data_IF_414268865080
#
_entry.id   IF_414268865080
#
_cell.length_a   1.000
_cell.length_b   1.000
_cell.length_c   1.000
_cell.angle_alpha   90.00
_cell.angle_beta   90.00
_cell.angle_gamma   90.00
#
_symmetry.space_group_name_H-M   'P 1'
#
loop_
_entity.id
_entity.type
_entity.pdbx_description
1 polymer ?
#
# COMPACT_ATOMS: atom_id res chain seq x y z
N UNK A 1 24.12 18.81 3.47
CA UNK A 1 22.64 18.96 3.06
C UNK A 1 22.19 17.63 2.63
N UNK A 2 21.66 16.56 3.11
CA UNK A 2 21.13 14.89 1.84
C UNK A 2 19.71 15.88 1.46
N UNK A 3 19.81 15.19 0.13
CA UNK A 3 19.12 15.30 -0.79
C UNK A 3 18.12 14.08 -0.52
N UNK A 4 16.66 14.23 -0.11
CA UNK A 4 15.70 13.58 -0.06
C UNK A 4 15.31 12.58 -0.87
N UNK A 5 15.24 11.32 -0.72
CA UNK A 5 14.93 10.19 -2.39
C UNK A 5 13.58 10.46 -2.27
N UNK A 6 12.73 10.97 -3.47
CA UNK A 6 11.72 11.01 -3.60
C UNK A 6 11.23 9.35 -3.71
N UNK A 7 9.76 9.42 -3.17
CA UNK A 7 8.85 8.20 -1.85
C UNK A 7 8.21 7.62 -3.67
N UNK A 8 8.53 6.39 -3.93
CA UNK A 8 8.04 5.84 -5.03
C UNK A 8 6.50 4.91 -4.27
N UNK A 9 5.00 4.90 -4.87
CA UNK A 9 4.31 4.86 -4.23
C UNK A 9 3.23 3.27 -5.07
N UNK A 10 3.26 2.72 -4.71
CA UNK A 10 2.02 1.19 -5.54
C UNK A 10 1.01 1.18 -5.21
N UNK A 11 -0.31 1.58 -5.44
CA UNK A 11 -1.56 1.77 -4.87
C UNK A 11 -2.16 0.77 -5.72
N UNK A 12 -2.55 -0.42 -4.91
CA UNK A 12 -3.35 -1.66 -5.30
C UNK A 12 -4.51 -1.77 -4.70
N UNK A 13 -5.85 -1.26 -5.46
CA UNK A 13 -7.28 -1.46 -5.35
C UNK A 13 -8.16 -1.93 -6.55
N UNK A 14 -9.20 -2.88 -6.50
CA UNK A 14 -9.95 -2.74 -7.81
C UNK A 14 -10.71 -1.88 -7.91
N UNK A 15 -10.65 -0.84 -7.23
CA UNK A 15 -11.46 0.52 -7.39
C UNK A 15 -10.85 1.45 -8.27
N UNK A 16 -10.84 1.86 -9.14
CA UNK A 16 -10.47 2.82 -9.56
C UNK A 16 -10.46 4.41 -8.66
N UNK A 17 -11.49 4.65 -8.70
CA UNK A 17 -12.20 5.43 -7.61
C UNK A 17 -11.48 5.73 -6.44
N UNK A 18 -11.16 4.58 -5.80
CA UNK A 18 -10.59 4.81 -4.44
C UNK A 18 -9.10 4.68 -4.66
N UNK A 19 -8.39 4.38 -6.04
CA UNK A 19 -7.16 4.91 -6.71
C UNK A 19 -6.99 6.00 -6.20
N UNK A 20 -7.94 6.70 -7.10
CA UNK A 20 -7.87 8.29 -7.37
C UNK A 20 -7.95 9.33 -5.95
N UNK A 21 -8.62 8.62 -4.81
CA UNK A 21 -8.81 9.25 -4.23
C UNK A 21 -7.44 9.07 -3.37
N UNK A 22 -6.82 7.91 -2.82
CA UNK A 22 -5.92 7.54 -2.29
C UNK A 22 -4.23 8.49 -3.16
N UNK A 23 -4.46 8.70 -4.44
CA UNK A 23 -3.57 9.52 -5.42
C UNK A 23 -3.36 11.00 -4.68
N UNK A 24 -5.00 11.72 -4.40
CA UNK A 24 -4.93 12.89 -4.06
C UNK A 24 -4.55 12.99 -2.54
N UNK A 25 -4.73 12.18 -1.72
CA UNK A 25 -4.25 12.06 -0.38
C UNK A 25 -3.10 12.09 -0.35
N UNK A 26 -2.29 11.13 -0.90
CA UNK A 26 -0.65 11.30 -0.81
C UNK A 26 -0.28 12.80 -1.22
N UNK A 27 -0.69 13.55 -2.18
CA UNK A 27 -0.25 14.60 -2.52
C UNK A 27 -0.53 15.59 -1.89
N UNK A 28 -1.33 15.57 -0.99
CA UNK A 28 -1.73 16.46 0.13
C UNK A 28 -0.51 16.36 1.18
N UNK A 29 -0.17 15.35 1.29
CA UNK A 29 0.81 15.45 2.49
C UNK A 29 2.10 15.83 2.12
N UNK A 30 3.42 16.20 3.20
CA UNK A 30 4.57 16.38 3.11
C UNK A 30 5.25 15.88 2.44
N UNK A 31 5.38 14.34 2.20
CA UNK A 31 6.07 13.44 2.00
C UNK A 31 6.62 13.89 0.54
N UNK A 32 7.93 13.65 0.02
CA UNK A 32 8.63 14.02 -1.14
C UNK A 32 8.30 13.06 -2.16
N UNK A 33 6.70 13.07 -2.83
CA UNK A 33 6.14 11.52 -3.33
C UNK A 33 7.35 12.08 -4.92
N UNK A 34 7.84 10.65 -5.42
CA UNK A 34 7.90 10.45 -7.11
C UNK A 34 6.87 10.25 -7.29
N UNK A 35 7.40 9.07 -8.54
CA UNK A 35 5.86 8.05 -9.29
C UNK A 35 5.06 7.62 -8.40
N UNK A 36 3.62 7.45 -8.74
CA UNK A 36 2.58 6.99 -8.32
C UNK A 36 2.17 6.11 -9.00
N UNK A 37 2.12 4.90 -9.22
CA UNK A 37 1.66 3.66 -10.21
C UNK A 37 0.23 3.17 -9.38
N UNK A 38 -0.66 2.54 -10.27
CA UNK A 38 -1.65 2.10 -9.98
C UNK A 38 -1.84 0.67 -10.36
N UNK A 39 -2.43 -0.28 -9.70
CA UNK A 39 -2.95 -1.58 -10.23
C UNK A 39 -4.24 -2.37 -9.49
N UNK A 40 -5.17 -2.93 -10.39
CA UNK A 40 -6.01 -3.21 -10.10
C UNK A 40 -6.16 -4.43 -9.55
N UNK A 41 -5.41 -5.14 -8.89
CA UNK A 41 -5.42 -6.41 -8.43
C UNK A 41 -4.15 -6.68 -7.69
N UNK A 42 -4.29 -7.88 -7.11
CA UNK A 42 -2.34 -8.08 -6.82
C UNK A 42 -1.85 -8.74 -8.20
N UNK A 43 -2.43 -9.50 -9.01
CA UNK A 43 -1.74 -10.06 -10.11
C UNK A 43 -1.19 -8.86 -10.54
N UNK A 44 -2.08 -7.77 -11.44
CA UNK A 44 -1.19 -6.97 -11.88
C UNK A 44 0.10 -6.52 -10.77
N UNK A 45 -0.08 -6.04 -9.67
CA UNK A 45 0.89 -5.44 -8.73
C UNK A 45 2.45 -6.62 -9.18
N UNK A 46 1.98 -7.64 -8.94
CA UNK A 46 3.52 -8.18 -8.87
C UNK A 46 3.86 -8.13 -10.27
N UNK A 47 3.43 -7.99 -11.43
CA UNK A 47 4.11 -7.74 -12.59
C UNK A 47 4.79 -6.60 -12.64
N UNK A 48 4.52 -5.65 -12.30
CA UNK A 48 5.05 -4.59 -11.84
C UNK A 48 6.00 -4.60 -11.14
N UNK A 49 5.99 -4.51 -9.98
CA UNK A 49 7.05 -5.43 -8.55
C UNK A 49 7.95 -5.98 -9.26
N UNK A 50 7.84 -7.48 -10.85
CA UNK A 50 8.78 -7.86 -10.77
C UNK A 50 9.86 -7.15 -11.52
N UNK A 51 9.16 -5.63 -11.89
CA UNK A 51 9.90 -4.91 -13.30
C UNK A 51 10.51 -3.78 -12.49
N UNK A 52 10.27 -3.01 -11.39
CA UNK A 52 10.52 -2.30 -10.87
C UNK A 52 10.35 -2.49 -8.96
N UNK A 53 11.45 -1.29 -7.95
CA UNK A 53 10.63 -1.40 -6.74
C UNK A 53 10.06 0.12 -6.50
N UNK A 54 9.50 0.16 -5.28
CA UNK A 54 8.66 1.19 -4.63
C UNK A 54 9.33 1.28 -3.17
N UNK A 55 8.69 2.99 -2.56
CA UNK A 55 9.42 2.82 -1.28
C UNK A 55 7.95 2.66 -0.25
N UNK A 56 6.50 2.53 -0.72
CA UNK A 56 5.60 2.28 -0.19
C UNK A 56 4.66 1.59 -0.80
N UNK A 57 3.78 0.69 -0.49
CA UNK A 57 2.85 -0.05 -1.30
C UNK A 57 1.32 0.09 -0.08
N UNK A 58 0.19 0.39 -0.77
CA UNK A 58 -0.86 0.97 -0.09
C UNK A 58 -2.23 -0.14 -0.71
N UNK A 59 -2.62 -0.97 -0.36
CA UNK A 59 -3.43 -2.47 -1.28
C UNK A 59 -4.76 -2.56 -0.11
N UNK A 60 -5.91 -2.64 -1.27
CA UNK A 60 -6.94 -3.42 -0.44
C UNK A 60 -6.55 -5.09 -0.26
N UNK A 61 -7.71 -5.62 0.38
CA UNK A 61 -7.63 -6.99 0.53
C UNK A 61 -8.51 -8.07 -0.35
N UNK A 62 -9.50 -7.30 -0.01
CA UNK A 62 -10.42 -8.06 -1.10
C UNK A 62 -10.47 -7.13 -2.34
N UNK A 63 -9.61 -8.44 -3.37
CA UNK A 63 -9.66 -8.13 -4.79
C UNK A 63 -9.57 -9.44 -5.77
N UNK A 64 -10.23 -9.36 -7.41
CA UNK A 64 -9.79 -10.09 -7.62
C UNK A 64 -8.60 -11.04 -8.49
N UNK A 65 -8.90 -12.38 -8.98
CA UNK A 65 -7.15 -12.44 -9.14
C UNK A 65 -6.46 -12.77 -7.93
N UNK A 66 -5.67 -12.08 -7.61
CA UNK A 66 -5.27 -12.29 -6.02
C UNK A 66 -5.55 -11.23 -5.12
N UNK A 67 -5.87 -11.79 -3.69
CA UNK A 67 -6.35 -10.46 -2.99
C UNK A 67 -4.84 -9.63 -2.09
N UNK A 68 -5.13 -9.28 -1.49
CA UNK A 68 -4.07 -8.19 -0.69
C UNK A 68 -2.91 -9.25 0.13
N UNK A 69 -3.70 -10.02 0.73
CA UNK A 69 -3.02 -11.00 1.62
C UNK A 69 -2.40 -11.79 0.80
N UNK A 70 -2.47 -12.27 -0.11
CA UNK A 70 -1.35 -13.15 -0.83
C UNK A 70 -0.51 -12.13 -1.73
N UNK A 71 -1.32 -10.90 -1.76
CA UNK A 71 -0.03 -10.22 -2.48
C UNK A 71 1.00 -9.34 -1.29
N UNK A 72 0.75 -9.58 -0.16
CA UNK A 72 1.65 -9.45 0.86
C UNK A 72 2.39 -10.33 0.86
N UNK A 73 1.66 -11.41 1.07
CA UNK A 73 3.25 -12.53 1.10
C UNK A 73 4.18 -12.72 -0.31
N UNK A 74 3.68 -12.27 -1.57
CA UNK A 74 4.55 -12.19 -2.18
C UNK A 74 5.58 -10.83 -2.30
N UNK A 75 4.83 -9.97 -1.61
CA UNK A 75 6.03 -9.15 -1.72
C UNK A 75 7.18 -9.20 -0.59
N UNK A 76 7.22 -10.39 0.60
CA UNK A 76 7.87 -10.30 1.69
C UNK A 76 8.85 -11.34 1.31
N UNK A 77 8.11 -12.21 -0.18
CA UNK A 77 9.23 -12.96 -0.86
C UNK A 77 10.29 -12.39 -1.81
N UNK A 78 9.92 -10.99 -1.82
CA UNK A 78 10.67 -10.79 -2.95
C UNK A 78 11.79 -9.45 -2.64
N UNK A 79 13.84 -9.68 -2.85
CA UNK A 79 14.37 -8.99 -1.63
C UNK A 79 14.29 -7.75 -1.70
N UNK A 80 14.36 -7.15 -2.84
CA UNK A 80 13.75 -5.60 -3.07
C UNK A 80 12.72 -4.89 -2.56
N UNK A 81 12.13 -5.85 -2.41
CA UNK A 81 10.41 -4.98 -1.34
C UNK A 81 10.05 -5.83 0.34
N UNK A 82 10.83 -6.79 0.36
CA UNK A 82 10.46 -7.32 1.41
C UNK A 82 10.93 -6.34 2.58
N UNK A 83 11.04 -5.53 3.17
CA UNK A 83 11.77 -4.47 4.02
C UNK A 83 10.41 -2.99 3.60
N UNK A 84 9.86 -3.01 2.58
CA UNK A 84 8.85 -1.87 2.12
C UNK A 84 8.09 -2.10 2.93
N UNK A 85 7.33 -0.65 3.52
CA UNK A 85 6.17 -0.82 4.00
C UNK A 85 5.19 -0.83 3.28
N UNK A 86 3.63 -2.03 3.48
CA UNK A 86 2.88 -2.36 3.23
C UNK A 86 1.60 -2.03 4.10
N UNK A 87 0.64 -1.22 3.77
CA UNK A 87 -0.53 -0.83 4.27
C UNK A 87 -1.52 -1.21 3.71
N UNK A 88 -2.42 -1.75 4.57
CA UNK A 88 -3.97 -2.40 4.00
C UNK A 88 -4.66 -1.74 4.30
N UNK A 89 -5.64 -1.24 3.10
CA UNK A 89 -6.73 0.25 3.12
C UNK A 89 -7.68 -0.88 2.81
N UNK A 90 -8.65 -1.37 3.45
CA UNK A 90 -9.85 -2.19 3.54
C UNK A 90 -11.49 -2.09 4.05
N UNK A 91 -11.93 -2.56 3.47
CA UNK A 91 -13.35 -2.80 4.30
C UNK A 91 -13.52 -3.80 5.05
N UNK A 92 -12.45 -4.54 4.76
CA UNK A 92 -12.31 -5.91 5.73
C UNK A 92 -11.80 -5.66 6.85
N UNK A 93 -12.52 -5.52 8.13
CA UNK A 93 -12.71 -5.11 9.49
C UNK A 93 -12.63 -6.07 10.04
N UNK A 94 -12.80 -7.79 9.76
CA UNK A 94 -12.66 -8.98 10.49
C UNK A 94 -11.36 -9.19 11.34
N UNK A 95 -11.57 -9.01 12.90
CA UNK A 95 -10.17 -9.67 13.00
C UNK A 95 -9.44 -10.64 12.86
N UNK A 96 -9.86 -11.58 12.32
CA UNK A 96 -8.92 -12.90 11.58
C UNK A 96 -8.08 -12.21 10.30
N UNK A 97 -8.77 -11.26 9.83
CA UNK A 97 -8.10 -11.04 8.53
C UNK A 97 -7.04 -9.75 9.04
N UNK A 98 -7.25 -9.08 9.89
CA UNK A 98 -6.61 -7.91 10.64
C UNK A 98 -5.25 -8.84 11.17
N UNK A 99 -5.61 -9.75 11.99
CA UNK A 99 -3.96 -10.53 12.78
C UNK A 99 -3.41 -12.04 11.41
N UNK A 100 -4.32 -11.86 10.52
CA UNK A 100 -3.35 -12.11 9.19
C UNK A 100 -2.61 -11.43 8.79
N UNK A 101 -2.90 -10.32 8.48
CA UNK A 101 -2.06 -9.34 7.70
C UNK A 101 -0.70 -8.79 8.80
N UNK A 102 -1.04 -8.65 10.12
CA UNK A 102 -0.24 -8.66 10.75
C UNK A 102 0.84 -9.64 10.90
N UNK A 103 0.21 -11.00 10.58
CA UNK A 103 1.49 -12.30 10.66
C UNK A 103 2.36 -12.12 9.57
N UNK A 104 1.93 -11.57 7.98
CA UNK A 104 2.30 -11.81 7.46
C UNK A 104 3.16 -10.53 6.62
N UNK A 105 3.05 -9.31 7.80
CA UNK A 105 4.14 -8.27 7.75
C UNK A 105 3.74 -7.10 7.96
N UNK A 106 2.09 -6.59 7.23
CA UNK A 106 1.84 -5.60 7.29
C UNK A 106 2.28 -4.74 8.04
N UNK A 107 2.69 -3.48 7.82
CA UNK A 107 3.22 -2.41 8.28
C UNK A 107 2.20 -1.53 8.95
N UNK A 108 1.06 -1.36 8.36
CA UNK A 108 -0.14 -0.94 8.78
C UNK A 108 -2.12 -1.11 8.50
N UNK A 109 -2.48 -0.69 8.92
CA UNK A 109 -3.97 -1.12 8.47
C UNK A 109 -4.86 -0.15 8.40
N UNK A 110 -5.21 0.42 7.62
CA UNK A 110 -6.41 1.85 7.66
C UNK A 110 -7.46 0.90 7.04
N UNK A 111 -9.17 1.27 7.72
CA UNK A 111 -10.44 0.69 7.54
C UNK A 111 -11.37 1.81 6.53
N UNK A 112 -11.72 1.33 5.95
CA UNK A 112 -13.13 1.99 4.78
C UNK A 112 -14.17 2.05 5.38
N UNK A 113 -14.80 2.90 5.34
CA UNK A 113 -14.53 4.17 4.74
C UNK A 113 -13.33 5.04 6.03
N UNK A 114 -12.36 5.94 4.67
CA UNK A 114 -11.38 6.48 5.64
C UNK A 114 -11.39 8.14 5.26
N UNK A 115 -10.89 9.05 6.25
CA UNK A 115 -10.47 10.00 6.00
C UNK A 115 -8.93 10.44 5.50
N UNK A 116 -8.92 11.49 5.36
CA UNK A 116 -7.39 12.00 4.67
C UNK A 116 -6.77 11.71 5.82
N UNK A 117 -6.87 12.52 7.37
CA UNK A 117 -6.55 12.83 8.05
C UNK A 117 -6.01 11.18 8.60
N UNK A 118 -6.59 10.16 8.62
CA UNK A 118 -6.56 8.72 9.02
C UNK A 118 -5.80 8.38 7.99
N UNK A 119 -5.70 8.48 6.59
CA UNK A 119 -4.49 8.21 6.11
C UNK A 119 -2.79 8.57 6.47
N UNK A 120 -3.01 10.49 7.02
CA UNK A 120 -1.92 10.87 6.74
C UNK A 120 -1.21 10.34 7.77
N UNK A 121 -2.11 10.37 9.02
CA UNK A 121 -1.56 9.73 10.72
C UNK A 121 -1.07 8.25 10.52
N UNK A 122 -1.37 7.39 9.45
CA UNK A 122 -1.03 6.33 9.40
C UNK A 122 0.23 6.32 8.76
N UNK A 123 0.84 7.17 7.83
CA UNK A 123 1.82 7.39 6.91
C UNK A 123 2.77 8.21 7.50
N UNK A 124 2.46 8.48 8.53
CA UNK A 124 3.76 9.61 9.45
C UNK A 124 4.08 8.80 9.85
N UNK A 125 3.19 7.47 11.14
CA UNK A 125 3.79 6.70 11.93
C UNK A 125 5.13 5.52 11.46
N UNK A 126 4.46 5.42 10.28
CA UNK A 126 5.19 4.42 9.12
C UNK A 126 6.32 4.78 8.55
N UNK A 127 6.39 5.94 8.12
CA UNK A 127 7.62 6.35 7.33
C UNK A 127 8.34 7.55 8.12
N UNK A 128 8.28 7.81 9.08
CA UNK A 128 9.52 8.22 9.65
C UNK A 128 10.32 7.57 10.60
#
# INVERSE_FOLDING_TARGET
>A
MTATTPLDVLIVDDSAAIRKILQRVLRQTDLPLGEIQEAGDGTEAVEILKKRGFGLVLSDINMPHMDGLQLLARIKEMDHMKNVPVIMITTEGGQGKVMEAVQLGATGYVRKPFTAEQIKEKLAGVLV
#
